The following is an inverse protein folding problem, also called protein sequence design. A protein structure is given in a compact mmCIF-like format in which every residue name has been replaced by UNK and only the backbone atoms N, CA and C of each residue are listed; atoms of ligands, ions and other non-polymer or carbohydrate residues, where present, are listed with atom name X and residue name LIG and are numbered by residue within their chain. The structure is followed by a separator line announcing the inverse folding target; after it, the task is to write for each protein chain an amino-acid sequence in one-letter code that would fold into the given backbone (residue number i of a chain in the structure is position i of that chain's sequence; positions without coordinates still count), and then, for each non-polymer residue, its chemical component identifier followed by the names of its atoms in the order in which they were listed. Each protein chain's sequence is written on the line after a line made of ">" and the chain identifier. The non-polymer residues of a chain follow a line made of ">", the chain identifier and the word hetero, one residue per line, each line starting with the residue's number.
data_IF_404803997464
#
_entry.id   IF_404803997464
#
_cell.length_a   1.000
_cell.length_b   1.000
_cell.length_c   1.000
_cell.angle_alpha   90.00
_cell.angle_beta   90.00
_cell.angle_gamma   90.00
#
_symmetry.space_group_name_H-M   'P 1'
#
loop_
_entity.id
_entity.type
_entity.pdbx_description
1 polymer ?
#
# COMPACT_ATOMS: atom_id res chain seq x y z
N UNK A 1 6.67 1.75 -15.45
CA UNK A 1 6.86 0.55 -15.79
C UNK A 1 5.05 0.64 -16.49
N UNK A 2 5.33 0.95 -18.25
CA UNK A 2 3.92 0.94 -18.94
C UNK A 2 2.88 0.31 -18.92
N UNK A 3 3.18 -1.21 -18.72
CA UNK A 3 2.25 -1.93 -18.28
C UNK A 3 1.56 -1.76 -16.99
N UNK A 4 2.16 -2.23 -16.35
CA UNK A 4 1.80 -1.97 -14.67
C UNK A 4 1.03 -1.05 -15.07
N UNK A 5 1.18 0.36 -15.16
CA UNK A 5 0.06 1.60 -15.23
C UNK A 5 -1.13 1.28 -15.77
N UNK A 6 -0.87 0.46 -16.91
CA UNK A 6 -2.43 0.03 -17.12
C UNK A 6 -2.98 -1.08 -16.86
N UNK A 7 -1.85 -2.30 -15.65
CA UNK A 7 -3.00 -2.84 -15.09
C UNK A 7 -3.45 -2.21 -14.13
N UNK A 8 -2.91 -1.35 -13.15
CA UNK A 8 -3.31 -0.31 -12.20
C UNK A 8 -4.64 0.48 -12.74
N UNK A 9 -4.70 0.92 -13.66
CA UNK A 9 -5.68 2.08 -13.67
C UNK A 9 -5.14 2.85 -13.75
N UNK A 10 -3.62 3.73 -13.27
CA UNK A 10 -2.80 4.74 -13.93
C UNK A 10 -2.73 5.21 -15.00
N UNK A 11 -3.18 4.72 -16.25
CA UNK A 11 -3.14 4.50 -17.48
C UNK A 11 -4.10 4.32 -18.47
N UNK A 12 -4.69 4.81 -19.28
CA UNK A 12 -5.92 4.29 -19.86
C UNK A 12 -4.98 3.66 -21.55
N UNK A 13 -5.52 2.35 -22.05
CA UNK A 13 -4.75 1.57 -22.88
C UNK A 13 -5.27 2.49 -24.41
N UNK A 14 -4.28 3.03 -25.30
CA UNK A 14 -4.61 3.42 -26.61
C UNK A 14 -5.53 2.79 -27.27
N UNK A 15 -5.97 1.39 -27.21
CA UNK A 15 -6.84 0.52 -28.03
C UNK A 15 -6.60 -1.15 -27.27
N UNK A 16 -7.65 -1.71 -27.10
CA UNK A 16 -8.14 -2.71 -26.63
C UNK A 16 -8.74 -2.86 -25.31
N UNK A 17 -8.59 -3.64 -24.41
CA UNK A 17 -9.07 -3.31 -22.95
C UNK A 17 -8.18 -4.48 -21.84
N UNK A 18 -8.16 -3.84 -20.98
CA UNK A 18 -6.86 -4.21 -19.91
C UNK A 18 -8.00 -4.83 -18.63
N UNK A 19 -8.31 -6.31 -18.68
CA UNK A 19 -9.22 -6.96 -17.07
C UNK A 19 -7.71 -7.53 -16.03
N UNK A 20 -8.59 -6.69 -14.80
CA UNK A 20 -7.56 -7.87 -13.71
C UNK A 20 -9.44 -8.61 -13.07
N UNK A 21 -8.62 -9.53 -12.64
CA UNK A 21 -9.69 -10.28 -11.92
C UNK A 21 -11.11 -10.36 -12.72
N UNK A 22 -10.86 -10.40 -13.88
CA UNK A 22 -12.55 -10.55 -15.09
C UNK A 22 -13.33 -9.68 -15.05
N UNK A 23 -12.55 -8.34 -14.45
CA UNK A 23 -13.23 -7.03 -14.69
C UNK A 23 -12.44 -6.66 -15.77
N UNK A 24 -13.17 -4.98 -16.29
CA UNK A 24 -12.36 -4.40 -17.12
C UNK A 24 -11.60 -3.40 -16.31
N UNK A 25 -10.52 -2.89 -16.21
CA UNK A 25 -10.05 -1.51 -15.67
C UNK A 25 -10.32 -0.34 -16.28
N UNK A 26 -11.24 0.52 -15.03
CA UNK A 26 -11.73 1.85 -15.57
C UNK A 26 -11.24 3.09 -14.59
N UNK A 27 -10.15 2.76 -13.90
CA UNK A 27 -9.62 3.91 -13.11
C UNK A 27 -8.86 3.08 -12.32
N UNK A 28 -8.20 3.67 -11.16
CA UNK A 28 -7.49 3.06 -10.14
C UNK A 28 -8.48 1.90 -9.20
N UNK A 29 -8.54 0.69 -8.88
CA UNK A 29 -8.89 -0.06 -8.11
C UNK A 29 -9.12 -0.06 -6.38
N UNK A 30 -9.39 -0.04 -5.64
CA UNK A 30 -8.97 0.15 -4.32
C UNK A 30 -8.51 -1.16 -3.78
N UNK A 31 -9.07 -2.33 -4.33
CA UNK A 31 -8.34 -3.51 -4.45
C UNK A 31 -6.92 -4.04 -4.70
N UNK A 32 -6.09 -3.06 -5.24
CA UNK A 32 -4.66 -3.03 -6.19
C UNK A 32 -3.94 -2.12 -5.44
N UNK A 33 -2.94 -2.93 -4.67
CA UNK A 33 -2.17 -2.24 -4.20
C UNK A 33 -0.46 -2.17 -4.91
N UNK A 34 0.45 -0.87 -4.85
CA UNK A 34 1.26 -0.93 -5.77
C UNK A 34 2.40 -0.80 -4.89
N UNK A 35 3.69 -1.59 -5.43
CA UNK A 35 4.73 -1.63 -4.67
C UNK A 35 6.22 -1.29 -5.59
N UNK A 36 6.44 0.25 -4.69
CA UNK A 36 7.37 0.96 -5.65
C UNK A 36 9.62 0.05 -5.30
N UNK A 37 9.89 -0.21 -6.16
CA UNK A 37 11.45 -0.57 -6.03
C UNK A 37 12.25 0.66 -5.11
N UNK A 38 12.21 1.91 -4.97
CA UNK A 38 12.79 2.20 -4.30
C UNK A 38 11.30 2.54 -2.94
N UNK A 39 12.00 2.92 -1.21
CA UNK A 39 10.85 3.01 0.01
C UNK A 39 10.17 4.13 -0.53
N UNK A 40 8.70 3.72 -0.67
CA UNK A 40 7.97 4.73 -0.54
C UNK A 40 7.23 5.10 0.50
N UNK A 41 8.00 4.95 1.71
CA UNK A 41 7.66 5.50 3.11
C UNK A 41 7.74 6.52 3.28
N UNK A 42 7.06 7.38 4.10
CA UNK A 42 7.02 8.39 4.54
C UNK A 42 8.02 8.60 5.56
N UNK A 43 9.15 9.40 5.46
CA UNK A 43 10.20 9.30 6.79
C UNK A 43 10.03 9.90 7.98
N UNK A 44 9.48 11.02 7.90
CA UNK A 44 8.55 11.46 9.22
C UNK A 44 7.69 10.69 10.36
N UNK A 45 7.33 9.57 9.35
CA UNK A 45 6.37 8.65 10.35
C UNK A 45 7.41 7.36 10.61
N UNK A 46 6.87 6.74 12.03
CA UNK A 46 7.04 5.57 12.38
C UNK A 46 6.87 4.60 11.74
N UNK A 47 7.34 3.16 11.70
CA UNK A 47 7.33 1.88 11.13
C UNK A 47 5.60 1.73 11.36
N UNK A 48 5.06 1.59 12.69
CA UNK A 48 3.53 1.74 12.58
C UNK A 48 2.82 2.31 12.33
N UNK A 49 3.13 3.78 12.30
CA UNK A 49 2.28 5.11 11.48
C UNK A 49 2.49 4.87 9.66
N UNK A 50 3.42 4.27 9.27
CA UNK A 50 3.64 3.89 7.74
C UNK A 50 2.94 2.88 7.65
N UNK A 51 2.73 1.51 8.07
CA UNK A 51 1.93 0.38 8.05
C UNK A 51 0.09 1.19 8.29
N UNK A 52 0.04 2.26 8.80
CA UNK A 52 -1.02 2.39 9.91
C UNK A 52 -1.62 3.20 8.40
N UNK A 53 -0.75 3.99 7.81
CA UNK A 53 -1.24 4.93 6.58
C UNK A 53 -2.02 4.23 6.05
N UNK A 54 -2.34 3.33 4.96
CA UNK A 54 -3.36 2.68 4.27
C UNK A 54 -4.39 2.54 4.73
N UNK A 55 -4.83 1.44 5.88
CA UNK A 55 -5.88 1.21 6.52
C UNK A 55 -6.63 2.92 7.19
N UNK A 56 -5.77 3.76 7.27
CA UNK A 56 -6.51 5.19 8.12
C UNK A 56 -6.98 5.51 6.46
N UNK A 57 -6.44 5.92 5.12
CA UNK A 57 -6.56 6.71 4.27
C UNK A 57 -7.99 5.78 3.73
N UNK A 58 -8.46 4.75 3.97
CA UNK A 58 -9.48 3.77 3.48
C UNK A 58 -10.53 4.08 4.84
N UNK A 59 -10.35 5.42 5.65
CA UNK A 59 -11.58 5.45 6.44
C UNK A 59 -11.48 4.42 7.20
N UNK A 60 -10.73 3.71 8.32
CA UNK A 60 -10.56 2.43 8.95
C UNK A 60 -10.26 3.34 10.60
N UNK A 61 -11.15 2.73 11.69
CA UNK A 61 -10.66 3.47 13.10
C UNK A 61 -9.25 3.05 13.46
N UNK A 62 -8.55 4.23 14.14
CA UNK A 62 -7.55 4.48 14.67
C UNK A 62 -7.50 2.96 15.15
N UNK A 63 -8.05 2.91 16.41
CA UNK A 63 -7.89 1.01 17.00
C UNK A 63 -7.80 -0.14 15.87
N UNK A 64 -8.73 0.20 15.03
CA UNK A 64 -8.22 -1.39 14.03
C UNK A 64 -7.37 -1.29 13.17
N UNK A 65 -6.85 -0.09 13.05
CA UNK A 65 -5.56 -0.17 11.96
C UNK A 65 -4.47 -0.13 12.89
N UNK A 66 -4.44 0.35 14.21
CA UNK A 66 -3.02 0.30 14.92
C UNK A 66 -3.45 -1.33 15.24
N UNK A 67 -4.06 -2.08 15.59
CA UNK A 67 -4.53 -3.77 15.48
C UNK A 67 -4.01 -4.65 14.25
N UNK A 68 -4.49 -4.28 12.99
CA UNK A 68 -3.75 -4.74 12.03
C UNK A 68 -2.35 -4.81 11.54
N UNK A 69 -1.82 -3.39 11.88
CA UNK A 69 -0.55 -2.86 11.52
C UNK A 69 0.45 -3.69 12.54
N UNK A 70 0.14 -3.97 13.72
CA UNK A 70 0.93 -4.58 14.50
C UNK A 70 0.95 -6.00 14.61
N UNK A 71 0.06 -7.22 13.74
CA UNK A 71 -0.35 -8.13 13.19
C UNK A 71 0.48 -8.50 12.29
N UNK A 72 0.44 -7.23 11.15
CA UNK A 72 1.31 -7.41 10.45
C UNK A 72 2.71 -7.23 10.20
N UNK A 73 3.30 -6.06 11.57
CA UNK A 73 4.46 -6.33 11.85
C UNK A 73 5.24 -7.45 12.61
N UNK A 74 4.60 -8.40 13.23
CA UNK A 74 5.02 -9.17 13.90
C UNK A 74 5.23 -10.51 12.84
N UNK A 75 4.17 -10.96 11.89
CA UNK A 75 4.51 -11.77 10.44
C UNK A 75 6.05 -11.32 9.57
N UNK A 76 6.20 -9.75 10.03
CA UNK A 76 7.89 -9.46 9.01
C UNK A 76 8.36 -9.89 9.88
N UNK A 77 9.12 -9.65 11.19
CA UNK A 77 9.80 -9.85 12.41
C UNK A 77 9.96 -8.24 12.69
N UNK A 78 9.16 -7.17 12.15
CA UNK A 78 9.70 -5.94 13.04
C UNK A 78 8.80 -5.59 13.64
N UNK A 79 8.18 -5.95 14.70
CA UNK A 79 7.48 -5.76 16.11
C UNK A 79 8.05 -4.72 16.79
N UNK A 80 9.50 -5.05 17.28
CA UNK A 80 11.10 -4.49 18.06
C UNK A 80 10.95 -2.80 17.20
N UNK A 81 11.14 -2.72 15.97
CA UNK A 81 10.82 -1.44 15.70
C UNK A 81 9.60 -0.48 15.19
N UNK A 82 8.30 -1.17 16.15
CA UNK A 82 7.32 -0.15 15.42
C UNK A 82 7.46 1.42 15.92
N UNK A 83 8.38 1.65 16.51
CA UNK A 83 8.32 3.08 17.22
C UNK A 83 9.71 3.60 16.43
N UNK A 84 10.05 3.13 15.63
CA UNK A 84 11.24 3.47 14.56
C UNK A 84 11.09 4.14 13.50
N UNK A 85 11.89 5.35 13.34
CA UNK A 85 11.79 5.43 11.88
C UNK A 85 12.36 4.64 10.64
N UNK A 86 12.22 4.97 9.23
CA UNK A 86 12.58 4.30 8.44
C UNK A 86 14.20 4.38 7.90
N UNK A 87 14.74 5.21 8.68
CA UNK A 87 16.45 5.62 8.86
C UNK A 87 17.26 5.20 9.97
N UNK A 88 16.09 4.31 10.52
CA UNK A 88 16.69 3.56 12.31
C UNK A 88 16.74 2.02 11.73
N UNK A 89 16.30 1.50 10.49
CA UNK A 89 16.06 0.17 10.31
C UNK A 89 17.31 -0.09 9.57
#
# INVERSE_FOLDING_TARGET
>A
STTLNLVTGLASPSAGEVRVMGAPVKGIDSRIGFVFQSDALFPWRTVIENVMAGPLFRGRAKAEATAAARDWLARVGLARFEHHYPHQL
#
